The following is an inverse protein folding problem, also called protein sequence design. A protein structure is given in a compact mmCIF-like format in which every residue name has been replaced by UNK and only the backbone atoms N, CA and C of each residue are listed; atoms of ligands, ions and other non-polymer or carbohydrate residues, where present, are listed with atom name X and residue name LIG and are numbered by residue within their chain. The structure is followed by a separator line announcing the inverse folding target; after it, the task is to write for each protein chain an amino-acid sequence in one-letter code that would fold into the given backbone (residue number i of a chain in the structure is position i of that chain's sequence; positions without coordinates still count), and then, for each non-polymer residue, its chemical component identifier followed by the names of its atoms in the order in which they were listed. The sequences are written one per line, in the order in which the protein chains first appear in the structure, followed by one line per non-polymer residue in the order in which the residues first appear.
data_IF_924550788444
#
_entry.id   IF_924550788444
#
_cell.length_a   1.000
_cell.length_b   1.000
_cell.length_c   1.000
_cell.angle_alpha   90.00
_cell.angle_beta   90.00
_cell.angle_gamma   90.00
#
_symmetry.space_group_name_H-M   'P 1'
#
loop_
_entity.id
_entity.type
_entity.pdbx_description
1 polymer ?
#
# COMPACT_ATOMS: atom_id res chain seq x y z
N UNK A 1 -31.39 23.43 38.82
CA UNK A 1 -29.75 22.99 38.88
C UNK A 1 -28.98 23.68 39.76
N UNK A 2 -28.80 23.05 40.82
CA UNK A 2 -27.50 24.11 41.91
C UNK A 2 -26.62 24.35 41.29
N UNK A 3 -25.93 25.67 41.83
CA UNK A 3 -24.54 26.15 41.60
C UNK A 3 -23.04 25.73 42.01
N UNK A 4 -23.47 24.13 42.29
CA UNK A 4 -21.96 23.58 42.60
C UNK A 4 -22.00 22.80 41.39
N UNK A 5 -23.76 22.18 40.69
CA UNK A 5 -23.34 21.27 39.56
C UNK A 5 -23.10 21.75 38.47
N UNK A 6 -23.44 23.14 37.81
CA UNK A 6 -22.98 24.03 37.03
C UNK A 6 -21.70 24.31 37.44
N UNK A 7 -20.96 24.74 38.37
CA UNK A 7 -19.06 24.74 38.16
C UNK A 7 -18.60 23.13 38.18
N UNK A 8 -18.86 22.11 38.52
CA UNK A 8 -18.75 20.78 38.16
C UNK A 8 -18.69 20.78 36.81
N UNK A 9 -19.65 20.86 36.29
CA UNK A 9 -19.91 20.86 34.45
C UNK A 9 -18.70 21.54 33.37
N UNK A 10 -19.03 22.90 33.70
CA UNK A 10 -17.65 23.58 33.95
C UNK A 10 -16.61 23.08 34.09
N UNK A 11 -16.18 23.23 34.97
CA UNK A 11 -14.29 22.26 34.82
C UNK A 11 -14.40 20.92 34.60
N UNK A 12 -15.25 20.30 34.16
CA UNK A 12 -15.07 18.75 33.06
C UNK A 12 -15.03 18.82 32.01
N UNK A 13 -16.00 20.56 31.67
CA UNK A 13 -15.79 20.77 29.88
C UNK A 13 -14.46 21.71 29.99
N UNK A 14 -13.79 22.33 30.76
CA UNK A 14 -12.57 22.97 30.33
C UNK A 14 -11.60 21.89 30.17
N UNK A 15 -11.31 20.90 31.25
CA UNK A 15 -10.23 19.95 31.01
C UNK A 15 -10.59 19.30 30.16
N UNK A 16 -11.65 18.53 29.45
CA UNK A 16 -11.95 18.54 28.27
C UNK A 16 -11.26 19.03 27.16
N UNK A 17 -10.81 19.97 27.19
CA UNK A 17 -10.45 21.13 26.35
C UNK A 17 -9.39 21.43 26.14
N UNK A 18 -8.69 21.28 27.43
CA UNK A 18 -7.45 22.01 28.07
C UNK A 18 -6.23 20.88 27.78
N UNK A 19 -6.73 19.25 27.32
CA UNK A 19 -6.08 18.31 27.53
C UNK A 19 -4.88 18.71 26.00
N UNK A 20 -3.91 18.40 26.22
CA UNK A 20 -2.63 18.65 25.13
C UNK A 20 -2.62 18.20 23.91
N UNK A 21 -3.32 18.56 22.84
CA UNK A 21 -3.45 17.89 21.31
C UNK A 21 -1.93 17.15 21.44
N UNK A 22 -1.57 15.66 21.19
CA UNK A 22 -0.93 15.12 21.10
C UNK A 22 0.25 15.69 19.84
N UNK A 23 1.21 16.24 20.21
CA UNK A 23 1.87 17.27 19.09
C UNK A 23 2.28 15.77 18.22
N UNK A 24 1.80 16.11 16.98
CA UNK A 24 1.85 15.45 15.64
C UNK A 24 3.62 14.92 15.47
N UNK A 25 4.00 13.56 15.41
CA UNK A 25 5.11 12.82 15.40
C UNK A 25 6.30 14.10 14.57
N UNK A 26 7.10 14.72 15.39
CA UNK A 26 8.24 15.47 14.65
C UNK A 26 8.90 15.13 13.49
N UNK A 27 9.15 13.91 13.34
CA UNK A 27 10.14 13.16 11.93
C UNK A 27 9.37 13.23 10.99
N UNK A 28 9.56 13.65 10.00
CA UNK A 28 9.13 13.74 8.47
C UNK A 28 8.79 11.88 7.76
N UNK A 29 8.49 11.76 7.08
CA UNK A 29 7.96 10.31 6.48
C UNK A 29 9.74 9.64 5.96
N UNK A 30 10.47 10.63 5.44
CA UNK A 30 11.73 10.23 4.91
C UNK A 30 12.84 10.09 5.98
N UNK A 31 12.28 10.83 7.00
CA UNK A 31 13.33 10.78 8.36
C UNK A 31 12.96 9.43 8.82
N UNK A 32 11.74 9.31 9.26
CA UNK A 32 11.47 7.48 9.47
C UNK A 32 12.00 6.89 8.97
N UNK A 33 11.93 6.61 7.43
CA UNK A 33 12.76 5.66 6.65
C UNK A 33 14.10 5.80 6.40
N UNK A 34 14.79 6.50 7.36
CA UNK A 34 16.00 6.79 7.48
C UNK A 34 16.74 7.51 6.29
N UNK A 35 16.56 8.62 5.65
CA UNK A 35 16.64 9.81 4.86
C UNK A 35 16.41 11.27 5.40
N UNK A 36 17.26 12.04 4.76
CA UNK A 36 17.18 13.44 4.95
C UNK A 36 15.79 13.96 4.90
N UNK A 37 15.33 14.68 5.76
CA UNK A 37 13.78 15.63 5.95
C UNK A 37 13.61 16.10 4.58
N UNK A 38 14.62 16.36 3.57
CA UNK A 38 13.84 17.51 2.86
C UNK A 38 14.31 16.01 0.66
N UNK A 39 15.01 14.73 1.30
CA UNK A 39 15.28 14.00 0.30
C UNK A 39 13.83 13.60 -0.24
N UNK A 40 13.87 13.67 -1.69
CA UNK A 40 12.88 12.69 -2.18
C UNK A 40 12.91 11.28 -3.01
N UNK A 41 12.10 10.68 -2.42
CA UNK A 41 12.06 9.31 -2.94
C UNK A 41 11.03 8.70 -3.56
N UNK A 42 11.16 8.18 -4.35
CA UNK A 42 10.55 7.74 -5.80
C UNK A 42 10.41 6.03 -5.48
N UNK A 43 8.99 5.84 -5.69
CA UNK A 43 8.62 4.11 -5.79
C UNK A 43 8.16 3.94 -6.99
N UNK A 44 8.95 3.32 -8.23
CA UNK A 44 8.49 2.51 -9.60
C UNK A 44 8.03 1.57 -9.55
N UNK A 45 6.31 1.71 -9.36
CA UNK A 45 5.84 0.14 -9.30
C UNK A 45 4.90 -0.10 -10.66
N UNK A 46 5.46 -1.52 -11.18
CA UNK A 46 4.31 -1.98 -11.96
C UNK A 46 3.13 -2.49 -11.81
N UNK A 47 2.27 -1.98 -11.93
CA UNK A 47 1.01 -2.55 -12.18
C UNK A 47 0.65 -3.93 -12.84
N UNK A 48 0.00 -4.96 -12.90
CA UNK A 48 -0.81 -5.78 -13.06
C UNK A 48 -0.24 -6.58 -13.67
N UNK A 49 0.64 -7.30 -12.72
CA UNK A 49 1.83 -8.21 -13.21
C UNK A 49 1.04 -9.94 -12.68
N UNK A 50 0.84 -10.42 -13.78
CA UNK A 50 0.47 -11.68 -13.64
C UNK A 50 -1.19 -11.84 -14.17
N UNK A 51 -1.70 -11.02 -15.01
CA UNK A 51 -2.31 -10.45 -16.17
C UNK A 51 -2.03 -11.35 -17.61
N UNK A 52 -1.04 -11.12 -17.78
CA UNK A 52 -0.86 -11.80 -18.88
C UNK A 52 0.36 -12.22 -19.47
N UNK A 53 0.96 -12.85 -20.27
CA UNK A 53 2.41 -12.95 -20.32
C UNK A 53 3.10 -11.77 -20.98
N UNK A 54 2.63 -11.40 -21.79
CA UNK A 54 3.17 -9.50 -22.11
C UNK A 54 3.39 -8.91 -20.88
N UNK A 55 2.36 -8.58 -20.07
CA UNK A 55 2.71 -7.89 -18.75
C UNK A 55 3.68 -8.58 -17.81
N UNK A 56 3.64 -9.53 -17.70
CA UNK A 56 4.94 -10.44 -16.61
C UNK A 56 6.30 -9.94 -17.70
N UNK A 57 6.69 -10.39 -19.01
CA UNK A 57 7.81 -10.46 -19.73
C UNK A 57 8.00 -9.07 -19.70
N UNK A 58 7.31 -7.96 -19.23
CA UNK A 58 7.55 -6.66 -19.73
C UNK A 58 7.41 -5.92 -17.92
N UNK A 59 7.19 -6.51 -17.28
CA UNK A 59 7.65 -6.67 -15.48
C UNK A 59 8.97 -7.21 -15.39
N UNK A 60 9.15 -8.17 -15.72
CA UNK A 60 10.46 -9.12 -15.45
C UNK A 60 11.66 -8.60 -16.35
N UNK A 61 11.36 -7.65 -17.73
CA UNK A 61 12.20 -6.98 -18.19
C UNK A 61 12.77 -5.23 -17.31
N UNK A 62 11.49 -4.97 -17.14
CA UNK A 62 12.03 -3.24 -16.14
C UNK A 62 12.25 -3.37 -15.05
N UNK A 63 12.48 -4.56 -14.23
CA UNK A 63 12.92 -4.66 -12.80
C UNK A 63 14.18 -5.10 -13.13
N UNK A 64 14.68 -6.12 -14.26
CA UNK A 64 16.02 -6.49 -14.54
C UNK A 64 16.51 -5.42 -14.86
N UNK A 65 16.32 -4.73 -15.70
CA UNK A 65 17.09 -3.17 -15.91
C UNK A 65 17.18 -1.78 -15.26
N UNK A 66 16.47 -1.99 -14.11
CA UNK A 66 15.88 -1.24 -13.01
C UNK A 66 15.49 0.16 -13.67
N UNK A 67 14.24 0.04 -14.70
CA UNK A 67 13.06 0.68 -14.81
C UNK A 67 11.91 0.99 -13.83
N UNK A 68 11.92 -0.18 -13.12
CA UNK A 68 10.97 -0.18 -12.36
C UNK A 68 11.20 -0.60 -10.86
N UNK A 69 11.27 -0.65 -9.72
CA UNK A 69 12.05 -0.57 -8.33
C UNK A 69 10.58 -1.66 -7.82
N UNK A 70 9.88 -1.56 -8.28
CA UNK A 70 8.94 -2.99 -7.43
C UNK A 70 7.75 -3.20 -8.39
N UNK A 71 7.01 -4.13 -7.88
CA UNK A 71 5.73 -4.48 -9.53
C UNK A 71 4.51 -5.19 -8.39
N UNK A 72 3.10 -4.93 -8.45
CA UNK A 72 1.87 -5.59 -7.91
C UNK A 72 1.80 -6.91 -8.81
N UNK A 73 1.23 -7.80 -7.84
CA UNK A 73 0.88 -9.45 -8.66
C UNK A 73 -0.70 -9.52 -8.49
N UNK A 74 -1.63 -9.57 -9.56
CA UNK A 74 -2.39 -9.65 -9.74
C UNK A 74 -2.72 -11.68 -9.72
N UNK A 75 -2.94 -11.90 -8.33
CA UNK A 75 -3.44 -13.39 -7.57
C UNK A 75 -4.39 -14.49 -8.96
N UNK A 76 -5.49 -13.62 -9.00
CA UNK A 76 -6.68 -14.03 -9.46
C UNK A 76 -6.35 -15.08 -11.16
N UNK A 77 -5.09 -13.81 -11.82
CA UNK A 77 -5.15 -13.32 -13.04
C UNK A 77 -4.32 -14.78 -14.12
N UNK A 78 -4.96 -15.51 -15.24
CA UNK A 78 -4.21 -16.81 -15.52
C UNK A 78 -2.63 -17.04 -15.28
N UNK A 79 -2.06 -15.92 -15.25
CA UNK A 79 -0.37 -15.51 -15.94
C UNK A 79 0.17 -15.88 -14.20
N UNK A 80 -0.24 -15.54 -13.13
CA UNK A 80 -0.18 -15.48 -12.18
C UNK A 80 1.48 -16.54 -11.55
N UNK A 81 0.79 -17.99 -12.09
CA UNK A 81 2.15 -18.78 -11.86
C UNK A 81 3.07 -18.92 -12.33
N UNK A 82 3.20 -18.10 -13.51
CA UNK A 82 4.66 -17.66 -14.08
C UNK A 82 5.31 -16.49 -13.26
N UNK A 83 4.86 -15.47 -13.16
CA UNK A 83 5.36 -14.47 -12.11
C UNK A 83 5.59 -14.82 -10.82
N UNK A 84 4.94 -15.77 -10.45
CA UNK A 84 5.36 -16.48 -8.99
C UNK A 84 6.24 -17.32 -9.00
N UNK A 85 6.88 -17.69 -9.82
CA UNK A 85 7.64 -18.88 -10.13
C UNK A 85 8.88 -17.63 -9.97
N UNK A 86 8.77 -16.63 -11.15
CA UNK A 86 10.04 -15.94 -11.44
C UNK A 86 9.92 -15.32 -9.79
N UNK A 87 9.46 -14.34 -9.38
CA UNK A 87 9.23 -13.64 -8.12
C UNK A 87 9.69 -14.61 -6.95
N UNK A 88 9.72 -16.24 -6.59
CA UNK A 88 10.70 -17.27 -5.98
C UNK A 88 11.83 -17.55 -6.00
N UNK A 89 12.26 -17.68 -7.53
CA UNK A 89 13.63 -17.69 -8.08
C UNK A 89 14.52 -16.20 -7.61
N UNK A 90 13.94 -15.35 -7.56
CA UNK A 90 14.28 -13.48 -7.61
C UNK A 90 13.87 -12.89 -5.82
N UNK A 91 14.35 -13.74 -5.04
CA UNK A 91 13.75 -13.27 -3.43
C UNK A 91 14.31 -11.43 -3.62
N UNK A 92 15.36 -11.16 -4.24
CA UNK A 92 15.74 -9.86 -4.08
C UNK A 92 14.70 -8.37 -5.03
N UNK A 93 13.86 -9.12 -5.79
CA UNK A 93 12.97 -8.02 -6.57
C UNK A 93 12.08 -8.36 -5.60
N UNK A 94 11.44 -6.71 -5.32
CA UNK A 94 10.34 -6.26 -4.88
C UNK A 94 8.75 -6.65 -5.59
N UNK A 95 8.17 -7.29 -4.79
CA UNK A 95 6.92 -7.78 -5.44
C UNK A 95 5.86 -7.54 -3.83
N UNK A 96 4.69 -6.44 -4.29
CA UNK A 96 3.32 -6.37 -3.68
C UNK A 96 2.42 -7.46 -4.17
N UNK A 97 1.23 -7.62 -3.57
CA UNK A 97 -0.41 -7.94 -4.18
C UNK A 97 -0.75 -6.76 -4.51
N UNK A 98 -1.18 -6.63 -5.63
CA UNK A 98 -2.31 -6.12 -6.45
C UNK A 98 -3.68 -6.93 -6.38
N UNK A 99 -4.60 -5.89 -5.49
CA UNK A 99 -5.81 -6.60 -5.13
C UNK A 99 -7.19 -6.45 -6.05
N UNK A 100 -7.49 -7.57 -6.74
CA UNK A 100 -8.59 -7.74 -7.41
C UNK A 100 -9.94 -7.40 -7.54
N UNK A 101 -10.44 -6.31 -7.48
CA UNK A 101 -12.10 -6.42 -6.51
C UNK A 101 -12.72 -6.20 -8.25
N UNK A 102 -12.26 -5.57 -9.45
CA UNK A 102 -13.05 -5.99 -10.42
C UNK A 102 -12.51 -6.92 -11.63
N UNK A 103 -13.23 -7.41 -12.51
CA UNK A 103 -12.33 -8.01 -13.88
C UNK A 103 -13.10 -7.15 -15.09
N UNK A 104 -12.31 -6.28 -15.58
CA UNK A 104 -12.83 -5.07 -16.17
C UNK A 104 -12.97 -6.10 -18.13
N UNK A 105 -11.93 -6.38 -18.45
CA UNK A 105 -11.83 -7.10 -19.72
C UNK A 105 -13.00 -8.10 -20.09
N UNK A 106 -13.29 -7.51 -21.72
CA UNK A 106 -14.86 -8.19 -22.13
C UNK A 106 -14.49 -9.90 -22.43
N UNK A 107 -13.45 -10.44 -22.58
CA UNK A 107 -13.14 -11.30 -23.22
C UNK A 107 -11.58 -12.52 -22.51
N UNK A 108 -11.47 -11.48 -21.35
CA UNK A 108 -10.13 -11.94 -20.39
C UNK A 108 -10.20 -12.08 -19.42
N UNK A 109 -11.13 -12.83 -18.95
CA UNK A 109 -11.93 -12.39 -17.12
C UNK A 109 -11.00 -13.19 -16.19
N UNK A 110 -11.21 -12.87 -14.80
CA UNK A 110 -10.87 -13.86 -13.72
C UNK A 110 -11.67 -13.65 -12.54
N UNK A 111 -11.61 -14.61 -12.28
CA UNK A 111 -12.84 -15.02 -11.20
C UNK A 111 -12.14 -15.10 -9.40
N UNK A 112 -12.90 -14.25 -8.74
CA UNK A 112 -12.27 -15.11 -7.25
C UNK A 112 -11.44 -16.18 -6.46
N UNK A 113 -10.75 -15.80 -5.90
CA UNK A 113 -9.34 -16.97 -5.69
C UNK A 113 -10.32 -17.81 -4.16
N UNK A 114 -11.06 -17.09 -3.41
CA UNK A 114 -11.72 -17.71 -2.67
C UNK A 114 -13.23 -18.83 -3.14
N UNK A 115 -13.88 -19.87 -2.74
CA UNK A 115 -14.44 -20.89 -2.88
C UNK A 115 -16.02 -20.01 -2.92
N UNK A 116 -16.99 -20.58 -3.83
CA UNK A 116 -18.06 -19.42 -3.76
C UNK A 116 -18.96 -20.69 -2.83
#
# INVERSE_FOLDING_TARGET
MNLPVKTALAAVLFYSFAAPLSKADSMTLAERLGYKANDKLLIINGDDTGMCHAANTATIDSLERGLMTSATIMVPCPWFTEIARYAKANPGKDFGVHLCHTSEWQVYRWGPVAPL
#
